data_IF_936580934878
#
_entry.id   IF_936580934878
#
_cell.length_a   1.000
_cell.length_b   1.000
_cell.length_c   1.000
_cell.angle_alpha   90.00
_cell.angle_beta   90.00
_cell.angle_gamma   90.00
#
_symmetry.space_group_name_H-M   'P 1'
#
loop_
_entity.id
_entity.type
_entity.pdbx_description
1 polymer ?
#
# COMPACT_ATOMS: atom_id res chain seq x y z
N UNK A 1 -2.39 15.60 -9.86
CA UNK A 1 -3.71 15.69 -10.55
C UNK A 1 -4.86 15.02 -9.53
N UNK A 2 -5.19 15.21 -8.79
CA UNK A 2 -6.99 14.61 -8.11
C UNK A 2 -7.80 13.78 -9.40
N UNK A 3 -7.63 12.17 -8.65
CA UNK A 3 -8.85 10.96 -9.32
C UNK A 3 -10.26 11.80 -9.18
N UNK A 4 -10.73 11.58 -9.93
CA UNK A 4 -12.50 11.92 -10.14
C UNK A 4 -13.06 11.07 -9.15
N UNK A 5 -13.65 10.92 -7.70
CA UNK A 5 -14.17 10.08 -7.06
C UNK A 5 -15.88 9.32 -8.20
N UNK A 6 -15.64 8.20 -8.83
CA UNK A 6 -16.45 7.95 -9.37
C UNK A 6 -17.71 6.88 -8.51
N UNK A 7 -18.96 7.70 -8.72
CA UNK A 7 -19.73 6.94 -7.96
C UNK A 7 -20.28 5.84 -9.34
N UNK A 8 -20.79 4.32 -9.16
CA UNK A 8 -21.20 3.69 -9.51
C UNK A 8 -23.25 2.95 -9.12
N UNK A 9 -24.07 3.58 -10.41
CA UNK A 9 -24.91 2.74 -10.39
C UNK A 9 -24.87 1.40 -10.42
N UNK A 10 -25.55 0.58 -9.53
CA UNK A 10 -25.73 -0.77 -9.78
C UNK A 10 -26.90 -1.52 -10.66
N UNK A 11 -26.40 -1.91 -11.72
CA UNK A 11 -27.27 -2.42 -12.84
C UNK A 11 -26.47 -4.33 -12.62
N UNK A 12 -27.47 -5.27 -12.50
CA UNK A 12 -26.52 -6.27 -12.41
C UNK A 12 -27.32 -7.10 -13.72
N UNK A 13 -26.69 -7.99 -14.25
CA UNK A 13 -26.74 -9.12 -15.20
C UNK A 13 -26.98 -10.54 -14.94
N UNK A 14 -28.04 -11.31 -15.52
CA UNK A 14 -28.03 -12.97 -15.23
C UNK A 14 -27.12 -13.44 -16.01
N UNK A 15 -26.92 -14.52 -15.12
CA UNK A 15 -25.35 -15.41 -15.87
C UNK A 15 -26.07 -16.31 -16.95
N UNK A 16 -24.70 -17.34 -17.26
CA UNK A 16 -24.43 -18.57 -17.39
C UNK A 16 -23.91 -18.62 -18.91
N UNK A 17 -23.09 -20.03 -19.05
CA UNK A 17 -22.28 -20.34 -20.17
C UNK A 17 -21.06 -20.69 -19.94
N UNK A 18 -20.89 -22.32 -19.31
CA UNK A 18 -19.82 -23.27 -19.67
C UNK A 18 -19.63 -23.68 -21.02
N UNK A 19 -18.16 -23.82 -21.65
CA UNK A 19 -17.47 -24.79 -22.64
C UNK A 19 -16.46 -24.01 -22.79
N UNK A 20 -15.27 -24.95 -22.31
CA UNK A 20 -13.98 -25.42 -22.69
C UNK A 20 -14.25 -26.72 -23.83
N UNK A 21 -12.66 -27.24 -24.62
CA UNK A 21 -11.85 -26.93 -25.28
C UNK A 21 -11.40 -26.58 -26.44
N UNK A 22 -10.29 -26.34 -26.54
CA UNK A 22 -9.19 -26.90 -27.47
C UNK A 22 -7.82 -26.58 -27.90
N UNK A 23 -6.76 -27.13 -27.72
CA UNK A 23 -5.40 -26.72 -28.03
C UNK A 23 -5.44 -26.80 -29.32
N UNK A 24 -4.35 -25.97 -30.35
CA UNK A 24 -2.96 -26.36 -31.43
C UNK A 24 -2.09 -25.76 -30.98
N UNK A 25 -0.66 -26.26 -31.36
CA UNK A 25 0.77 -26.00 -31.04
C UNK A 25 0.97 -25.33 -32.49
N UNK A 26 1.38 -24.65 -32.77
CA UNK A 26 2.68 -24.47 -34.28
C UNK A 26 3.42 -23.70 -34.14
N UNK A 27 4.99 -24.26 -34.26
CA UNK A 27 6.44 -24.10 -34.38
C UNK A 27 6.59 -22.63 -34.85
N UNK A 28 7.79 -22.01 -34.12
CA UNK A 28 9.15 -22.35 -34.64
C UNK A 28 9.33 -21.04 -35.76
N UNK A 29 10.56 -20.26 -35.43
CA UNK A 29 11.21 -19.27 -36.76
C UNK A 29 12.67 -18.82 -36.04
N UNK A 30 13.40 -19.58 -35.63
CA UNK A 30 14.73 -18.35 -35.85
C UNK A 30 15.10 -17.61 -36.74
N UNK A 31 15.49 -16.10 -36.38
CA UNK A 31 16.10 -15.50 -37.61
C UNK A 31 17.64 -14.68 -36.63
N UNK A 32 18.68 -15.29 -36.53
CA UNK A 32 19.42 -14.37 -35.65
C UNK A 32 20.17 -13.12 -36.88
N UNK A 33 20.34 -11.84 -36.67
CA UNK A 33 21.26 -10.95 -37.42
C UNK A 33 21.76 -10.30 -36.16
N UNK A 34 22.76 -10.39 -35.78
CA UNK A 34 23.78 -10.03 -34.83
C UNK A 34 24.68 -8.33 -35.72
N UNK A 35 24.10 -7.21 -35.69
CA UNK A 35 25.04 -5.83 -35.97
C UNK A 35 25.59 -5.39 -34.77
N UNK A 36 26.99 -5.96 -34.29
CA UNK A 36 27.58 -4.70 -33.54
C UNK A 36 28.27 -3.70 -34.59
N UNK A 37 27.77 -2.63 -33.89
CA UNK A 37 28.17 -1.31 -33.73
C UNK A 37 29.04 -0.78 -32.81
N UNK A 38 30.37 -0.53 -32.86
CA UNK A 38 31.51 -0.40 -31.65
C UNK A 38 31.00 1.57 -32.01
N UNK A 39 30.26 1.81 -31.25
CA UNK A 39 30.44 3.02 -30.90
C UNK A 39 31.11 3.20 -29.51
N UNK A 40 32.28 4.62 -29.77
CA UNK A 40 33.56 5.13 -28.48
C UNK A 40 32.30 6.04 -28.20
N UNK A 41 31.45 5.80 -26.63
CA UNK A 41 31.49 6.65 -25.87
C UNK A 41 32.26 6.79 -24.92
N UNK A 42 32.28 8.38 -25.06
CA UNK A 42 33.21 9.12 -24.26
C UNK A 42 32.86 9.00 -22.27
N UNK A 43 33.37 8.19 -21.40
CA UNK A 43 33.15 8.48 -20.00
C UNK A 43 32.87 9.80 -19.17
N UNK A 44 32.15 10.46 -19.09
CA UNK A 44 31.56 11.80 -18.24
C UNK A 44 31.31 10.64 -17.25
N UNK A 45 32.19 10.89 -16.31
CA UNK A 45 32.23 10.41 -15.01
C UNK A 45 30.90 11.75 -14.23
N UNK A 46 29.67 11.61 -14.02
CA UNK A 46 28.16 11.96 -13.50
C UNK A 46 28.96 11.55 -12.30
N UNK A 47 29.21 12.64 -11.11
CA UNK A 47 29.15 12.54 -10.04
C UNK A 47 28.14 12.16 -9.41
N UNK A 48 27.96 10.74 -8.82
CA UNK A 48 26.80 10.35 -8.49
C UNK A 48 26.84 10.73 -7.28
N UNK A 49 26.35 12.17 -6.49
CA UNK A 49 25.88 12.21 -5.23
C UNK A 49 24.49 11.68 -5.03
N UNK A 50 24.97 10.31 -4.67
CA UNK A 50 23.91 9.60 -4.07
C UNK A 50 23.85 10.43 -2.32
N UNK A 51 23.06 11.14 -2.10
CA UNK A 51 22.56 11.40 -1.17
C UNK A 51 21.45 9.90 -0.73
N UNK A 52 22.51 9.10 0.06
CA UNK A 52 21.82 8.22 1.55
C UNK A 52 21.17 9.01 2.11
N UNK A 53 20.07 8.81 2.01
CA UNK A 53 18.93 9.02 3.07
C UNK A 53 18.86 8.11 3.65
N UNK A 54 20.32 8.30 4.70
CA UNK A 54 20.41 7.84 5.80
C UNK A 54 19.11 8.06 6.79
N UNK A 55 17.82 7.53 6.35
CA UNK A 55 16.77 7.62 7.94
C UNK A 55 17.19 7.11 9.07
N UNK A 56 18.32 7.71 9.65
CA UNK A 56 18.55 7.09 10.87
C UNK A 56 17.38 6.65 12.09
N UNK A 57 16.94 5.66 11.97
CA UNK A 57 15.60 5.22 12.56
C UNK A 57 15.65 4.91 14.02
N UNK A 58 17.55 4.39 14.00
CA UNK A 58 17.72 3.84 14.99
C UNK A 58 18.03 5.57 16.17
N UNK A 59 17.22 5.36 17.07
CA UNK A 59 17.14 6.53 18.53
C UNK A 59 16.93 7.96 17.84
N UNK A 60 15.97 8.36 17.32
CA UNK A 60 15.58 9.78 17.83
C UNK A 60 15.62 10.14 18.99
N UNK A 61 16.48 10.09 20.23
CA UNK A 61 16.81 10.33 21.12
C UNK A 61 15.59 11.80 21.16
N UNK A 62 14.56 11.65 22.21
CA UNK A 62 13.45 12.41 22.86
C UNK A 62 13.65 13.55 23.02
N UNK A 63 14.53 14.73 22.25
CA UNK A 63 15.11 16.23 22.95
C UNK A 63 15.14 16.84 21.51
N UNK A 64 14.86 16.84 20.49
CA UNK A 64 15.01 17.37 19.14
C UNK A 64 14.61 17.07 17.56
N UNK A 65 12.78 16.34 18.36
CA UNK A 65 11.91 16.34 16.99
C UNK A 65 11.17 17.52 17.45
N UNK A 66 11.02 18.48 16.76
CA UNK A 66 9.70 19.22 17.15
C UNK A 66 8.21 18.43 17.44
N UNK A 67 8.05 19.07 18.61
CA UNK A 67 6.64 18.84 18.93
C UNK A 67 5.57 18.00 18.44
N UNK A 68 5.27 18.61 17.12
CA UNK A 68 4.40 18.03 16.16
C UNK A 68 4.78 16.99 15.48
N UNK A 69 6.44 16.55 15.70
CA UNK A 69 6.60 15.04 14.70
C UNK A 69 5.93 13.95 15.49
N UNK A 70 5.43 12.76 14.56
CA UNK A 70 4.69 11.67 14.71
C UNK A 70 5.86 11.07 15.94
N UNK A 71 5.42 11.00 16.77
CA UNK A 71 5.56 9.23 17.97
C UNK A 71 5.69 7.78 17.43
N UNK A 72 6.44 7.25 17.60
CA UNK A 72 6.48 5.76 16.98
C UNK A 72 5.06 5.07 18.18
N UNK A 73 4.42 4.33 17.05
CA UNK A 73 3.76 3.82 17.43
C UNK A 73 3.85 2.97 18.52
N UNK A 74 5.02 1.81 18.13
CA UNK A 74 4.81 0.69 19.42
C UNK A 74 5.35 1.53 20.62
N UNK A 75 6.25 2.68 20.69
CA UNK A 75 6.97 3.79 21.69
C UNK A 75 5.85 4.10 22.29
N UNK A 76 4.29 4.77 22.16
CA UNK A 76 3.25 5.46 22.70
C UNK A 76 2.79 4.20 23.69
N UNK A 77 2.64 3.06 22.93
CA UNK A 77 1.55 1.96 24.11
C UNK A 77 2.96 1.19 24.48
N UNK A 78 3.69 0.70 24.70
CA UNK A 78 5.04 0.14 24.97
C UNK A 78 5.29 1.35 26.21
N UNK A 79 5.02 2.78 26.02
CA UNK A 79 5.58 3.71 27.26
C UNK A 79 4.26 3.97 28.57
N UNK A 80 3.30 3.41 27.75
CA UNK A 80 1.89 3.76 28.48
C UNK A 80 1.42 5.04 28.26
N UNK A 81 1.90 5.76 27.13
CA UNK A 81 1.30 7.24 26.90
C UNK A 81 0.10 7.37 26.39
N UNK A 82 -0.34 6.34 25.69
CA UNK A 82 -1.54 6.25 25.29
C UNK A 82 -2.28 5.02 25.61
N UNK A 83 -3.61 4.15 25.59
CA UNK A 83 -3.73 3.18 25.49
C UNK A 83 -5.07 2.51 24.03
N UNK A 84 -4.85 1.71 23.86
CA UNK A 84 -5.88 1.31 22.64
C UNK A 84 -7.10 1.62 22.06
N UNK A 85 -7.44 2.17 21.76
CA UNK A 85 -9.07 3.18 21.69
C UNK A 85 -9.18 4.98 22.21
N UNK A 86 -7.83 5.47 22.93
CA UNK A 86 -7.89 6.96 23.55
C UNK A 86 -7.81 7.82 22.39
N UNK A 87 -7.97 7.22 21.16
CA UNK A 87 -7.99 7.97 19.92
C UNK A 87 -8.35 7.49 18.57
N UNK A 88 -7.68 7.43 17.95
CA UNK A 88 -8.70 7.32 16.18
C UNK A 88 -7.90 5.58 15.93
N UNK A 89 -7.84 4.90 16.59
CA UNK A 89 -7.81 3.53 16.64
C UNK A 89 -9.11 2.39 16.14
N UNK A 90 -9.17 2.74 14.93
CA UNK A 90 -10.38 1.76 14.25
C UNK A 90 -9.68 0.27 14.16
N UNK A 91 -10.26 -0.96 14.76
CA UNK A 91 -9.62 -2.02 15.26
C UNK A 91 -10.37 -2.74 13.87
N UNK A 92 -9.96 -3.73 13.32
CA UNK A 92 -10.77 -4.61 12.10
C UNK A 92 -11.22 -5.79 12.91
N UNK A 93 -10.67 -6.62 13.85
CA UNK A 93 -11.11 -7.69 14.65
C UNK A 93 -10.56 -7.58 16.34
N UNK A 94 -11.38 -7.74 17.31
CA UNK A 94 -11.06 -8.39 18.57
C UNK A 94 -9.81 -7.61 19.45
N UNK A 95 -9.15 -8.15 19.78
CA UNK A 95 -8.06 -7.91 20.88
C UNK A 95 -6.64 -7.84 20.23
N UNK A 96 -6.92 -8.05 18.70
CA UNK A 96 -5.67 -7.49 17.73
C UNK A 96 -5.17 -6.20 17.25
N UNK A 97 -4.07 -6.22 17.81
CA UNK A 97 -3.51 -4.43 17.39
C UNK A 97 -2.57 -4.38 16.82
N UNK A 98 -2.40 -3.62 15.42
CA UNK A 98 -1.67 -4.17 14.90
C UNK A 98 -0.47 -2.51 15.32
N UNK A 99 -0.67 -1.67 16.05
CA UNK A 99 -0.03 -0.36 16.37
C UNK A 99 0.89 -0.84 17.56
N UNK A 100 0.96 -1.72 18.07
CA UNK A 100 1.54 -2.38 19.00
C UNK A 100 3.09 -2.66 18.20
N UNK A 101 2.98 -3.81 17.50
CA UNK A 101 4.11 -3.80 16.47
C UNK A 101 4.82 -3.08 15.57
N UNK A 102 4.33 -1.68 15.23
CA UNK A 102 4.80 -0.67 14.53
C UNK A 102 5.99 -0.25 15.16
N UNK A 103 7.09 0.05 14.91
CA UNK A 103 8.32 0.82 15.56
C UNK A 103 8.12 1.96 15.03
N UNK A 104 7.88 2.05 13.57
CA UNK A 104 7.83 3.22 12.97
C UNK A 104 7.06 4.60 13.27
N UNK A 105 6.96 6.04 13.16
CA UNK A 105 6.55 7.27 13.16
C UNK A 105 5.24 7.35 12.28
N UNK A 106 4.87 6.72 11.01
CA UNK A 106 4.69 6.90 9.82
C UNK A 106 2.57 6.91 10.13
N UNK A 107 2.30 8.15 9.30
CA UNK A 107 0.56 7.95 9.13
C UNK A 107 0.18 6.77 8.94
N UNK A 108 -0.76 6.55 9.35
CA UNK A 108 -1.52 5.44 8.68
C UNK A 108 -3.33 5.75 8.86
N UNK A 109 -3.83 5.42 8.05
CA UNK A 109 -5.18 5.44 7.64
C UNK A 109 -6.04 5.48 8.85
N UNK A 110 -7.18 6.02 9.05
CA UNK A 110 -7.97 6.47 10.41
C UNK A 110 -8.72 5.27 10.06
N UNK A 111 -9.88 5.26 9.20
CA UNK A 111 -10.80 4.01 8.71
C UNK A 111 -9.91 2.62 8.13
N UNK A 112 -9.90 1.64 8.02
CA UNK A 112 -9.31 0.96 7.43
C UNK A 112 -10.35 0.63 6.34
N UNK A 113 -11.61 0.73 7.06
CA UNK A 113 -12.89 0.83 5.76
C UNK A 113 -12.49 1.40 4.51
N UNK A 114 -12.54 2.52 5.05
CA UNK A 114 -12.01 4.01 3.68
C UNK A 114 -10.96 3.45 2.35
N UNK A 115 -11.67 3.44 1.23
CA UNK A 115 -11.34 3.06 0.17
C UNK A 115 -10.65 4.36 -0.90
N UNK A 116 -10.60 5.38 0.16
CA UNK A 116 -9.61 6.53 0.10
C UNK A 116 -8.48 7.01 0.58
N UNK A 117 -7.24 7.27 0.59
CA UNK A 117 -6.25 7.89 1.46
C UNK A 117 -6.32 9.32 1.89
N UNK A 118 -7.38 10.09 0.70
CA UNK A 118 -6.74 11.52 0.78
C UNK A 118 -7.25 12.95 1.81
N UNK A 119 -7.44 12.16 3.14
CA UNK A 119 -7.65 13.36 3.95
C UNK A 119 -7.90 12.98 5.61
N UNK A 120 -7.77 10.92 5.57
CA UNK A 120 -7.89 10.95 6.94
C UNK A 120 -6.51 9.90 7.27
N UNK A 121 -5.44 10.37 7.22
CA UNK A 121 -4.29 9.91 8.17
C UNK A 121 -3.72 10.03 9.33
N UNK A 122 -3.67 9.62 10.24
CA UNK A 122 -3.34 10.30 11.83
C UNK A 122 -1.72 9.75 12.11
N UNK A 123 -1.45 10.16 13.31
CA UNK A 123 -0.37 9.35 14.17
C UNK A 123 -1.08 10.56 15.48
N UNK A 124 -0.03 9.71 16.54
CA UNK A 124 0.54 10.38 17.81
C UNK A 124 1.32 11.24 18.08
N UNK A 125 1.58 12.69 18.44
CA UNK A 125 2.37 13.49 18.39
C UNK A 125 2.36 14.11 19.98
N UNK A 126 3.75 14.60 20.62
CA UNK A 126 4.00 15.36 22.10
C UNK A 126 2.07 15.97 22.35
N UNK A 127 2.07 16.22 23.51
CA UNK A 127 1.20 17.06 24.02
C UNK A 127 1.51 18.62 23.81
N UNK A 128 2.10 19.31 23.31
CA UNK A 128 2.96 20.27 23.56
C UNK A 128 3.20 20.79 21.86
N UNK A 129 2.66 19.79 21.10
CA UNK A 129 2.35 20.07 20.03
C UNK A 129 0.92 20.79 19.46
N UNK A 130 0.88 21.88 19.05
CA UNK A 130 -0.10 23.13 19.26
C UNK A 130 -0.78 22.84 17.74
N UNK A 131 -0.02 21.94 16.93
CA UNK A 131 -0.60 22.25 15.16
C UNK A 131 -1.10 20.63 15.01
N UNK A 132 -2.83 20.58 15.18
CA UNK A 132 -2.76 19.33 15.36
C UNK A 132 -3.55 19.21 14.00
N UNK A 133 -3.97 19.75 13.30
CA UNK A 133 -4.57 19.81 11.63
C UNK A 133 -5.97 19.13 11.70
N UNK A 134 -7.18 19.82 12.94
CA UNK A 134 -8.01 18.85 13.18
C UNK A 134 -8.22 17.25 14.32
N UNK A 135 -6.59 17.47 14.56
CA UNK A 135 -6.70 15.98 15.73
C UNK A 135 -6.97 16.82 17.33
N UNK A 136 -6.87 16.36 17.78
CA UNK A 136 -7.23 16.20 19.69
C UNK A 136 -6.34 15.84 20.45
N UNK A 137 -5.79 16.70 21.61
CA UNK A 137 -4.95 16.47 22.80
C UNK A 137 -5.87 14.96 23.55
N UNK A 138 -5.26 14.01 24.05
CA UNK A 138 -5.53 12.63 24.39
C UNK A 138 -5.67 12.58 25.99
N UNK A 139 -4.07 13.11 26.28
CA UNK A 139 -4.24 13.77 28.07
C UNK A 139 -2.84 14.73 27.82
N UNK A 140 -2.15 14.55 29.16
CA UNK A 140 -1.29 15.79 29.41
C UNK A 140 0.14 15.33 28.76
N UNK A 141 0.18 14.28 28.21
CA UNK A 141 1.35 13.64 27.51
C UNK A 141 1.94 13.72 26.10
N UNK A 142 0.40 13.27 25.52
CA UNK A 142 0.45 12.87 24.07
C UNK A 142 -1.36 13.63 23.31
N UNK A 143 -0.87 13.72 22.03
CA UNK A 143 -2.16 14.43 21.58
C UNK A 143 -1.97 13.29 20.09
N UNK A 144 -3.02 13.47 18.98
CA UNK A 144 -2.80 12.75 17.98
C UNK A 144 -3.61 13.84 17.06
N UNK A 145 -2.58 13.70 15.92
CA UNK A 145 -3.01 14.49 14.48
C UNK A 145 -3.28 14.14 13.44
N UNK A 146 -3.84 15.02 12.85
CA UNK A 146 -4.23 14.65 10.70
C UNK A 146 -2.78 14.94 10.49
N UNK A 147 -2.52 14.19 9.62
CA UNK A 147 -1.36 14.39 9.03
C UNK A 147 -1.60 14.31 7.64
N UNK A 148 -0.38 15.37 7.47
CA UNK A 148 -0.50 16.42 6.06
C UNK A 148 0.67 15.47 4.96
N UNK A 149 0.44 15.62 3.33
CA UNK A 149 0.71 14.94 2.38
C UNK A 149 1.69 15.88 2.38
N UNK A 150 3.41 14.93 2.20
CA UNK A 150 4.60 15.81 1.91
C UNK A 150 5.13 16.68 2.80
N UNK A 151 4.61 16.27 4.19
CA UNK A 151 5.12 17.06 5.46
C UNK A 151 5.01 15.77 6.25
N UNK A 152 4.35 14.82 6.25
CA UNK A 152 4.80 14.11 7.34
C UNK A 152 4.60 12.96 6.45
N UNK A 153 5.58 11.35 7.01
CA UNK A 153 5.76 10.55 6.32
C UNK A 153 4.09 9.25 6.46
N UNK A 154 3.80 8.97 5.27
CA UNK A 154 2.74 7.96 5.04
C UNK A 154 2.90 6.77 5.12
N UNK A 155 2.56 5.49 5.62
CA UNK A 155 2.85 4.39 5.06
C UNK A 155 1.88 4.11 3.72
N UNK A 156 1.08 5.09 3.62
CA UNK A 156 0.22 5.02 2.02
C UNK A 156 1.55 4.78 0.83
N UNK A 157 2.29 6.03 1.61
CA UNK A 157 3.36 6.31 0.55
C UNK A 157 4.84 5.55 0.00
N UNK A 158 4.58 4.01 0.96
CA UNK A 158 5.58 3.20 1.06
C UNK A 158 5.35 2.08 -0.46
N UNK A 159 6.75 2.23 -1.14
CA UNK A 159 6.70 0.89 -1.96
C UNK A 159 5.90 -0.13 -1.68
N UNK A 160 5.66 -1.23 -2.24
CA UNK A 160 5.03 -2.89 -1.23
C UNK A 160 6.44 -3.42 -1.02
N UNK A 161 7.94 -3.49 -1.50
CA UNK A 161 9.14 -4.17 -1.00
C UNK A 161 9.27 -2.88 -0.04
N UNK A 162 9.36 -2.06 0.12
CA UNK A 162 9.09 -1.63 1.90
C UNK A 162 8.32 -1.71 2.62
N UNK A 163 7.39 -1.57 2.65
CA UNK A 163 6.48 -2.33 3.36
C UNK A 163 6.64 -3.85 3.97
N UNK A 164 7.13 -4.69 3.10
CA UNK A 164 7.35 -6.22 3.41
C UNK A 164 8.74 -6.17 4.60
N UNK A 165 9.30 -5.05 4.15
CA UNK A 165 10.29 -5.11 4.88
C UNK A 165 10.23 -4.99 6.44
N UNK A 166 9.79 -3.87 6.43
CA UNK A 166 8.73 -3.14 7.56
C UNK A 166 8.27 -4.28 8.42
N UNK A 167 7.60 -4.99 7.51
CA UNK A 167 6.28 -6.11 8.18
C UNK A 167 7.37 -7.25 8.69
N UNK A 168 8.33 -7.84 7.73
CA UNK A 168 9.39 -8.74 8.42
C UNK A 168 10.17 -8.12 9.80
N UNK A 169 10.72 -6.80 9.93
CA UNK A 169 11.51 -6.61 11.02
C UNK A 169 10.62 -6.16 12.27
N UNK A 170 9.28 -6.25 12.11
CA UNK A 170 8.15 -6.13 13.14
C UNK A 170 8.08 -7.81 13.53
N UNK A 171 8.33 -8.88 13.18
CA UNK A 171 8.47 -10.02 13.64
C UNK A 171 7.02 -11.02 12.58
N UNK A 172 6.76 -9.89 12.08
CA UNK A 172 5.48 -10.62 10.77
C UNK A 172 4.30 -10.39 12.01
N UNK A 173 3.40 -9.32 11.12
CA UNK A 173 2.11 -9.15 11.60
C UNK A 173 1.39 -9.85 11.58
N UNK A 174 0.92 -11.15 12.41
CA UNK A 174 0.03 -12.50 12.45
C UNK A 174 -0.95 -12.18 10.91
N UNK A 175 -1.38 -10.85 10.71
CA UNK A 175 -2.02 -10.87 9.46
C UNK A 175 -1.29 -9.90 8.83
N UNK A 176 -0.64 -9.82 7.60
CA UNK A 176 0.33 -9.31 7.07
C UNK A 176 -0.58 -8.18 6.00
N UNK A 177 -1.91 -8.77 5.92
CA UNK A 177 -2.58 -7.68 4.91
C UNK A 177 -3.23 -6.29 5.69
N UNK A 178 -3.06 -6.31 6.79
CA UNK A 178 -3.89 -5.36 7.88
C UNK A 178 -3.07 -4.09 7.31
N UNK A 179 -2.01 -3.86 7.13
CA UNK A 179 -0.73 -2.87 7.28
C UNK A 179 -1.14 -2.08 6.19
N UNK A 180 -1.14 -3.13 4.67
CA UNK A 180 -1.57 -2.71 3.62
C UNK A 180 -2.83 -1.72 3.48
N UNK A 181 -3.87 -2.64 3.95
CA UNK A 181 -5.45 -2.40 4.05
C UNK A 181 -5.83 -0.79 4.87
N UNK A 182 -4.84 -0.45 5.95
CA UNK A 182 -4.73 0.41 6.85
C UNK A 182 -3.95 1.69 5.99
N UNK A 183 -3.11 1.61 4.94
CA UNK A 183 -2.15 2.18 4.38
C UNK A 183 -2.90 3.01 2.78
N UNK A 184 -3.19 1.81 2.10
CA UNK A 184 -3.01 1.84 0.81
C UNK A 184 -4.76 2.46 -0.18
N UNK A 185 -4.77 3.30 -1.04
CA UNK A 185 -5.94 2.93 -1.28
C UNK A 185 -6.67 1.47 -1.89
N UNK A 186 -7.86 1.90 -2.20
CA UNK A 186 -8.44 0.88 -3.13
C UNK A 186 -9.05 1.16 -4.53
N UNK A 187 -8.56 -0.10 -5.02
CA UNK A 187 -9.53 0.11 -6.76
C UNK A 187 -10.73 -0.13 -6.90
N UNK A 188 -11.69 0.80 -7.72
CA UNK A 188 -13.08 0.47 -7.81
C UNK A 188 -13.08 -0.64 -8.93
N UNK A 189 -12.42 -1.17 -8.98
CA UNK A 189 -12.37 -2.44 -10.03
C UNK A 189 -11.32 -3.61 -9.32
N UNK A 190 -12.02 -5.19 -9.99
CA UNK A 190 -11.56 -6.46 -9.43
C UNK A 190 -10.64 -7.21 -10.43
N UNK A 191 -9.44 -7.60 -9.80
CA UNK A 191 -7.92 -8.00 -9.95
C UNK A 191 -8.13 -9.01 -11.53
N UNK A 192 -9.44 -9.91 -11.90
CA UNK A 192 -9.98 -10.76 -12.74
C UNK A 192 -10.50 -9.55 -13.75
N UNK A 193 -10.35 -8.26 -14.08
CA UNK A 193 -10.55 -7.27 -14.92
C UNK A 193 -9.64 -6.59 -15.44
N UNK A 194 -8.28 -6.25 -14.53
CA UNK A 194 -7.00 -5.51 -14.77
C UNK A 194 -6.05 -6.54 -15.01
N UNK A 195 -5.73 -7.99 -14.82
CA UNK A 195 -4.83 -9.18 -14.51
C UNK A 195 -3.79 -8.68 -15.79
N UNK A 196 -5.31 -8.67 -16.77
CA UNK A 196 -4.11 -9.10 -18.29
C UNK A 196 -3.48 -7.55 -18.68
N UNK A 197 -3.66 -6.75 -18.35
CA UNK A 197 -2.65 -5.27 -18.09
C UNK A 197 -1.31 -6.12 -18.16
N UNK A 198 -0.99 -6.88 -16.66
CA UNK A 198 0.11 -7.38 -16.28
C UNK A 198 0.41 -8.47 -17.11
N UNK A 199 -0.27 -9.10 -17.77
CA UNK A 199 0.04 -10.37 -18.62
C UNK A 199 -0.29 -11.49 -18.24
N UNK A 200 -1.38 -11.22 -16.78
CA UNK A 200 -2.37 -12.80 -16.69
C UNK A 200 -3.57 -12.27 -17.63
N UNK A 201 -4.18 -13.68 -17.69
CA UNK A 201 -5.79 -13.84 -18.71
C UNK A 201 -5.87 -13.47 -19.72
N UNK A 202 -6.95 -13.20 -19.92
CA UNK A 202 -7.37 -13.26 -21.23
C UNK A 202 -7.72 -12.18 -22.21
N UNK A 203 -7.91 -11.02 -21.54
CA UNK A 203 -8.62 -9.83 -22.52
C UNK A 203 -8.84 -8.77 -21.07
N UNK A 204 -8.86 -7.42 -21.67
CA UNK A 204 -9.33 -6.18 -20.59
C UNK A 204 -9.78 -5.36 -21.29
N UNK A 205 -10.91 -4.45 -20.84
CA UNK A 205 -11.65 -3.88 -21.57
C UNK A 205 -10.50 -2.02 -21.80
N UNK A 206 -11.25 -1.58 -23.16
CA UNK A 206 -9.89 -0.39 -23.00
C UNK A 206 -9.67 0.59 -22.17
N UNK A 207 -11.04 0.89 -21.58
CA UNK A 207 -11.35 1.87 -20.67
C UNK A 207 -10.45 1.63 -19.11
N UNK A 208 -10.42 0.53 -19.23
CA UNK A 208 -9.35 -0.14 -18.14
C UNK A 208 -8.08 -0.56 -17.83
N UNK A 209 -7.67 -0.23 -19.20
CA UNK A 209 -6.67 -0.47 -19.60
C UNK A 209 -5.85 1.25 -19.51
N UNK A 210 -6.66 2.52 -19.89
CA UNK A 210 -6.09 3.49 -19.80
C UNK A 210 -6.18 3.74 -18.33
N UNK A 211 -7.06 3.39 -17.26
CA UNK A 211 -7.21 3.52 -16.17
C UNK A 211 -5.79 3.16 -15.04
N UNK A 212 -4.88 2.00 -15.61
CA UNK A 212 -4.38 1.01 -15.68
C UNK A 212 -2.45 1.64 -15.52
N UNK A 213 -2.88 2.65 -17.21
CA UNK A 213 -1.40 2.91 -17.17
C UNK A 213 -1.53 4.66 -16.27
N UNK A 214 -2.76 5.16 -15.59
CA UNK A 214 -2.74 6.08 -14.84
C UNK A 214 -2.24 5.60 -13.49
N UNK A 215 -2.50 4.46 -13.00
CA UNK A 215 -2.42 3.84 -11.87
C UNK A 215 -0.88 3.14 -11.43
N UNK A 216 -0.51 3.34 -12.73
CA UNK A 216 0.83 2.85 -13.14
C UNK A 216 2.02 4.32 -12.94
N UNK A 217 1.34 5.47 -13.57
CA UNK A 217 1.97 6.28 -13.78
C UNK A 217 1.86 7.28 -11.96
N UNK A 218 0.74 7.33 -11.13
CA UNK A 218 0.90 8.00 -9.98
C UNK A 218 1.93 7.57 -9.21
N UNK A 219 2.73 6.60 -9.24
CA UNK A 219 4.03 6.31 -8.23
C UNK A 219 3.30 5.81 -6.88
N UNK A 220 1.72 6.13 -6.55
CA UNK A 220 1.22 5.39 -5.47
C UNK A 220 0.90 3.88 -5.02
N UNK A 221 1.11 2.91 -4.38
CA UNK A 221 0.62 1.26 -4.14
C UNK A 221 -0.85 1.87 -4.24
N UNK A 222 -1.64 1.01 -4.89
CA UNK A 222 -3.04 0.67 -4.78
C UNK A 222 -3.17 -0.81 -4.63
N UNK A 223 -3.96 -1.05 -3.98
CA UNK A 223 -5.03 -2.45 -3.56
C UNK A 223 -5.71 -2.80 -4.44
N UNK A 224 -5.70 -3.97 -5.37
CA UNK A 224 -7.22 -4.71 -6.29
C UNK A 224 -7.18 -5.64 -5.44
N UNK A 225 -8.89 -5.56 -5.30
CA UNK A 225 -9.24 -7.14 -4.42
C UNK A 225 -9.62 -7.76 -5.53
N UNK A 226 -9.48 -9.39 -5.18
CA UNK A 226 -10.51 -10.16 -6.05
C UNK A 226 -11.92 -10.33 -6.53
N UNK A 227 -12.21 -10.06 -5.04
CA UNK A 227 -14.04 -9.34 -5.12
C UNK A 227 -14.00 -8.35 -4.47
N UNK A 228 -14.49 -7.39 -5.07
CA UNK A 228 -15.63 -6.33 -4.22
C UNK A 228 -16.90 -6.38 -3.63
N UNK A 229 -17.59 -7.71 -4.19
CA UNK A 229 -18.92 -8.56 -4.17
C UNK A 229 -19.18 -9.72 -3.12
N UNK A 230 -17.84 -10.31 -2.84
CA UNK A 230 -17.61 -11.44 -2.24
C UNK A 230 -17.85 -11.19 -0.25
N UNK A 231 -18.65 -12.15 0.13
CA UNK A 231 -18.94 -12.01 1.65
C UNK A 231 -17.48 -11.35 2.47
N UNK A 232 -17.43 -9.78 3.18
CA UNK A 232 -16.50 -8.94 3.47
C UNK A 232 -17.09 -7.68 2.49
N UNK A 233 -18.45 -7.53 1.67
CA UNK A 233 -18.46 -6.62 0.89
C UNK A 233 -17.59 -5.43 0.58
N UNK A 234 -16.68 -5.75 -0.14
CA UNK A 234 -15.35 -4.69 -0.19
C UNK A 234 -14.92 -4.05 1.01
N UNK A 235 -15.25 -4.59 2.48
CA UNK A 235 -14.76 -4.49 3.41
C UNK A 235 -13.28 -5.08 3.71
N UNK A 236 -12.49 -4.15 4.44
CA UNK A 236 -11.38 -4.25 4.45
C UNK A 236 -10.41 -5.91 5.14
N UNK A 237 -11.34 -6.75 5.59
CA UNK A 237 -11.19 -7.94 6.10
C UNK A 237 -10.90 -9.28 4.99
N UNK A 238 -9.92 -8.77 4.29
CA UNK A 238 -9.23 -9.53 2.84
C UNK A 238 -10.16 -9.70 1.24
N UNK A 239 -10.53 -8.73 0.81
CA UNK A 239 -10.70 -8.77 -0.70
C UNK A 239 -11.77 -9.71 -1.43
N UNK A 240 -12.31 -10.18 -0.93
CA UNK A 240 -13.03 -11.79 -1.04
C UNK A 240 -12.30 -12.91 -1.17
N UNK A 241 -13.03 -13.84 -1.52
CA UNK A 241 -11.93 -15.21 -1.02
C UNK A 241 -11.15 -15.29 -2.53
N UNK A 242 -9.97 -15.17 -2.58
CA UNK A 242 -9.41 -16.50 -1.39
C UNK A 242 -8.49 -15.75 -0.28
N UNK A 243 -9.42 -14.33 0.12
CA UNK A 243 -8.33 -13.33 0.97
C UNK A 243 -7.05 -13.02 1.01
N UNK A 244 -7.15 -12.50 -0.18
CA UNK A 244 -5.58 -12.27 -0.43
C UNK A 244 -5.70 -10.68 -1.28
N UNK A 245 -4.69 -9.76 -1.03
CA UNK A 245 -4.69 -8.57 -1.68
C UNK A 245 -3.69 -8.34 -2.82
N UNK A 246 -4.14 -8.08 -3.91
CA UNK A 246 -2.98 -7.64 -4.99
C UNK A 246 -2.44 -6.28 -5.06
N UNK A 247 -1.07 -5.47 -4.63
CA UNK A 247 -1.12 -4.45 -4.27
C UNK A 247 -0.23 -4.48 -5.75
N UNK A 248 -0.45 -3.01 -6.41
CA UNK A 248 0.60 -2.88 -7.54
C UNK A 248 1.04 -1.55 -7.28
N UNK A 249 2.19 -1.59 -8.10
CA UNK A 249 2.87 -0.27 -8.09
C UNK A 249 4.14 -0.44 -8.83
N UNK A 250 3.95 0.90 -9.67
CA UNK A 250 5.12 0.62 -10.82
C UNK A 250 4.26 -0.11 -11.85
N UNK A 251 5.97 -1.22 -11.96
CA UNK A 251 5.27 -2.74 -12.88
C UNK A 251 5.46 -3.75 -12.06
N UNK A 252 5.53 -3.65 -10.50
CA UNK A 252 5.58 -4.83 -9.70
C UNK A 252 3.98 -4.79 -9.49
N UNK A 253 3.60 -6.29 -9.01
CA UNK A 253 2.49 -7.05 -8.47
C UNK A 253 3.09 -7.34 -7.22
N UNK A 254 2.44 -7.37 -6.10
CA UNK A 254 2.09 -7.60 -5.27
C UNK A 254 1.68 -8.45 -4.12
N UNK A 255 1.57 -10.08 -3.96
CA UNK A 255 0.18 -11.15 -3.25
C UNK A 255 0.42 -11.24 -1.56
N UNK A 256 -0.40 -10.25 -1.08
CA UNK A 256 -0.43 -10.39 -0.03
C UNK A 256 -1.84 -11.55 0.77
N UNK A 257 -1.12 -12.87 1.39
CA UNK A 257 -2.04 -13.57 1.99
C UNK A 257 -2.81 -13.08 3.13
N UNK A 258 -3.46 -13.31 3.81
CA UNK A 258 -4.19 -13.24 5.39
C UNK A 258 -3.43 -13.95 5.97
N UNK A 259 -3.08 -15.29 5.67
CA UNK A 259 -2.08 -16.30 6.55
C UNK A 259 -0.56 -16.37 5.89
N UNK A 260 -0.10 -15.79 4.76
CA UNK A 260 0.99 -16.05 3.69
C UNK A 260 1.88 -15.02 3.84
N UNK A 261 3.23 -15.14 3.98
CA UNK A 261 4.38 -14.30 3.34
C UNK A 261 3.91 -13.25 2.04
N UNK A 262 4.26 -12.06 2.24
CA UNK A 262 4.01 -11.52 0.99
C UNK A 262 4.54 -11.91 -0.37
N UNK A 263 4.15 -11.93 -1.20
CA UNK A 263 5.00 -12.46 -2.26
C UNK A 263 4.95 -11.32 -3.37
N UNK A 264 5.92 -11.12 -4.17
CA UNK A 264 5.88 -10.51 -5.48
C UNK A 264 5.97 -11.33 -7.01
N UNK A 265 4.82 -11.15 -7.30
CA UNK A 265 4.52 -11.84 -8.26
C UNK A 265 4.81 -11.47 -9.76
N UNK A 266 5.07 -10.38 -9.96
CA UNK A 266 5.64 -9.74 -10.87
C UNK A 266 6.47 -8.33 -10.76
N UNK A 267 7.51 -8.24 -11.53
CA UNK A 267 8.20 -6.94 -12.00
C UNK A 267 9.05 -6.46 -11.10
N UNK A 268 9.24 -7.62 -10.49
CA UNK A 268 10.36 -7.09 -8.92
C UNK A 268 11.72 -7.70 -9.75
N UNK A 269 12.56 -6.77 -9.71
CA UNK A 269 13.70 -6.67 -9.51
C UNK A 269 14.68 -7.16 -8.37
N UNK A 270 15.03 -8.47 -8.52
CA UNK A 270 15.91 -8.84 -7.53
C UNK A 270 17.02 -7.95 -7.19
#
# INVERSE_FOLDING_TARGET
ARLPPLYRTSQQPPGSGSSDPKTMASRSGLNTVAAFILGAWQLTAAQDTTSLLQVDTSLARDGDLGACTCLGWKHVYDSHLAKVGDAREHLPHGDYHPYRALEDNYCIKFDYKSHTVDSYTWCYVSAECSSLNGGSTVNDKVSWKTCTVGQDTLYGNLPPRDMVKLLKKTGWIRDPTLIPVMSYPYAAFEWGQVSAFYGEGSSMAPTLRETMVKVRQSQMPVIICDSLSAYGNGHPDACGPPNSLKIVYKNEVWSFSHFGYPQCVQGCSQ
#
